data_IF_341635682381
#
_entry.id   IF_341635682381
#
_cell.length_a   1.000
_cell.length_b   1.000
_cell.length_c   1.000
_cell.angle_alpha   90.00
_cell.angle_beta   90.00
_cell.angle_gamma   90.00
#
_symmetry.space_group_name_H-M   'P 1'
#
loop_
_entity.id
_entity.type
_entity.pdbx_description
1 polymer ?
#
# COMPACT_ATOMS: atom_id res chain seq x y z
N UNK A 1 10.68 -17.29 14.31
CA UNK A 1 10.00 -15.71 15.00
C UNK A 1 8.82 -15.97 14.02
N UNK A 2 7.15 -16.48 14.25
CA UNK A 2 6.13 -16.00 13.72
C UNK A 2 5.84 -14.26 14.40
N UNK A 3 6.50 -13.67 12.83
CA UNK A 3 6.07 -12.43 12.60
C UNK A 3 4.46 -11.88 12.94
N UNK A 4 3.67 -11.39 13.81
CA UNK A 4 2.18 -11.04 13.70
C UNK A 4 2.11 -10.05 12.26
N UNK A 5 0.75 -10.72 11.67
CA UNK A 5 0.54 -9.84 10.44
C UNK A 5 0.10 -8.84 10.89
N UNK A 6 -0.48 -8.31 11.70
CA UNK A 6 -0.67 -7.32 12.03
C UNK A 6 0.52 -5.84 12.18
N UNK A 7 1.56 -6.46 12.50
CA UNK A 7 2.69 -6.18 12.68
C UNK A 7 3.51 -5.38 11.30
N UNK A 8 3.47 -6.41 10.33
CA UNK A 8 4.01 -6.30 9.37
C UNK A 8 3.08 -5.30 7.99
N UNK A 9 1.55 -5.27 8.40
CA UNK A 9 0.54 -4.33 8.35
C UNK A 9 0.91 -3.12 8.12
N UNK A 10 0.82 -2.64 9.53
CA UNK A 10 1.34 -1.28 10.30
C UNK A 10 2.43 -0.81 9.47
N UNK A 11 3.74 -1.97 9.38
CA UNK A 11 4.88 -1.36 8.61
C UNK A 11 4.80 -1.09 6.73
N UNK A 12 3.91 -1.66 6.74
CA UNK A 12 3.27 -1.40 5.13
C UNK A 12 2.78 -0.07 5.55
N UNK A 13 1.96 -0.24 6.32
CA UNK A 13 1.04 1.27 6.34
C UNK A 13 1.85 2.80 6.66
N UNK A 14 3.04 2.44 7.61
CA UNK A 14 4.55 3.80 7.63
C UNK A 14 5.17 3.89 6.20
N UNK A 15 5.18 2.87 5.92
CA UNK A 15 6.18 2.49 4.18
C UNK A 15 5.25 3.62 3.39
N UNK A 16 4.19 3.29 3.59
CA UNK A 16 3.28 4.05 2.29
C UNK A 16 3.12 5.66 2.60
N UNK A 17 3.00 6.08 4.18
CA UNK A 17 3.30 7.30 4.69
C UNK A 17 4.34 7.99 4.27
N UNK A 18 5.51 7.28 4.49
CA UNK A 18 6.46 7.81 4.29
C UNK A 18 6.85 8.19 2.58
N UNK A 19 6.04 7.34 1.76
CA UNK A 19 6.42 7.17 0.15
C UNK A 19 7.33 6.43 0.06
N UNK A 20 7.61 5.23 0.82
CA UNK A 20 8.91 4.21 0.66
C UNK A 20 7.71 3.01 0.19
N UNK A 21 7.91 3.12 -1.07
CA UNK A 21 6.95 2.04 -1.96
C UNK A 21 7.55 1.17 -2.22
N UNK A 22 9.05 1.05 -2.37
CA UNK A 22 9.94 -0.37 -2.32
C UNK A 22 9.65 -1.00 -0.85
N UNK A 23 9.64 -0.65 -0.01
CA UNK A 23 9.65 -1.40 1.57
C UNK A 23 8.23 -2.01 1.87
N UNK A 24 7.22 -0.93 1.13
CA UNK A 24 5.69 -1.84 1.02
C UNK A 24 5.83 -2.59 0.69
N UNK A 25 6.56 -2.83 -0.87
CA UNK A 25 6.07 -3.90 -1.71
C UNK A 25 6.69 -4.90 -1.03
N UNK A 26 8.36 -4.94 -0.61
CA UNK A 26 8.55 -5.51 -0.42
C UNK A 26 8.08 -6.46 1.04
N UNK A 27 7.48 -6.13 2.02
CA UNK A 27 6.84 -6.82 2.94
C UNK A 27 5.40 -7.17 2.44
N UNK A 28 4.70 -6.93 1.58
CA UNK A 28 3.50 -7.36 0.21
C UNK A 28 3.79 -8.87 0.19
N UNK A 29 5.30 -8.68 -0.54
CA UNK A 29 5.50 -9.74 -1.12
C UNK A 29 6.20 -11.04 -0.18
N UNK A 30 6.92 -10.66 1.34
CA UNK A 30 6.62 -11.50 2.34
C UNK A 30 5.72 -11.79 3.08
N UNK A 31 4.55 -11.34 3.12
CA UNK A 31 3.00 -11.62 3.28
C UNK A 31 2.39 -12.93 2.63
N UNK A 32 2.76 -12.32 0.75
CA UNK A 32 2.19 -13.36 -0.09
C UNK A 32 2.81 -14.47 0.10
N UNK A 33 4.07 -14.82 0.37
CA UNK A 33 4.96 -16.37 0.77
C UNK A 33 4.56 -16.81 2.02
N UNK A 34 4.20 -16.01 2.96
CA UNK A 34 3.89 -16.79 3.82
C UNK A 34 2.80 -16.85 4.58
N UNK A 35 1.68 -16.59 3.73
CA UNK A 35 0.10 -16.49 3.67
C UNK A 35 -0.62 -17.48 4.28
N UNK A 36 -0.09 -18.88 4.02
CA UNK A 36 -0.88 -20.03 4.99
C UNK A 36 -0.31 -20.12 6.35
N UNK A 37 1.02 -19.58 6.24
CA UNK A 37 1.54 -19.60 8.05
C UNK A 37 0.60 -18.16 8.75
N UNK A 38 -0.05 -17.37 8.57
CA UNK A 38 -0.89 -16.11 8.95
C UNK A 38 -2.05 -17.11 9.40
N UNK A 39 -2.86 -17.21 8.30
CA UNK A 39 -3.97 -17.75 7.64
C UNK A 39 -4.42 -18.21 9.19
N UNK A 40 -3.12 -19.77 9.41
CA UNK A 40 -3.47 -20.97 10.52
C UNK A 40 -3.55 -20.02 11.73
N UNK A 41 -2.47 -18.86 11.67
CA UNK A 41 -2.59 -18.34 13.20
C UNK A 41 -3.71 -17.46 13.65
N UNK A 42 -4.58 -16.52 12.59
CA UNK A 42 -5.28 -15.87 12.79
C UNK A 42 -6.63 -16.15 13.23
N UNK A 43 -7.24 -15.55 14.43
CA UNK A 43 -8.16 -15.71 15.43
C UNK A 43 -8.82 -14.52 14.68
N UNK A 44 -10.51 -14.88 15.34
CA UNK A 44 -11.65 -13.87 14.61
C UNK A 44 -11.69 -12.66 14.70
N UNK A 45 -11.02 -12.10 15.61
CA UNK A 45 -10.36 -10.98 16.20
C UNK A 45 -8.94 -10.25 15.63
N UNK A 46 -8.07 -11.09 15.12
CA UNK A 46 -7.05 -10.60 14.80
C UNK A 46 -7.42 -10.53 12.97
N UNK A 47 -8.24 -11.66 12.53
CA UNK A 47 -8.44 -11.40 10.90
C UNK A 47 -9.40 -9.96 11.20
N UNK A 48 -10.40 -9.63 12.04
CA UNK A 48 -10.93 -8.14 11.53
C UNK A 48 -9.73 -6.73 11.95
N UNK A 49 -9.44 -7.06 12.73
CA UNK A 49 -8.08 -6.26 12.78
C UNK A 49 -7.30 -5.87 11.50
N UNK A 50 -6.99 -6.94 10.87
CA UNK A 50 -6.36 -7.41 10.02
C UNK A 50 -7.26 -6.51 8.49
N UNK A 51 -7.95 -6.99 8.72
CA UNK A 51 -8.86 -6.07 7.46
C UNK A 51 -9.44 -4.79 7.47
N UNK A 52 -9.47 -4.14 8.68
CA UNK A 52 -9.18 -2.95 8.67
C UNK A 52 -8.19 -2.33 8.28
N UNK A 53 -6.91 -2.60 9.06
CA UNK A 53 -5.91 -1.77 8.15
C UNK A 53 -5.59 -1.84 6.49
N UNK A 54 -6.25 -3.70 5.87
CA UNK A 54 -5.94 -3.54 4.94
C UNK A 54 -6.59 -2.70 3.45
N UNK A 55 -8.16 -2.50 4.39
CA UNK A 55 -9.01 -1.31 3.61
C UNK A 55 -7.98 -0.43 3.87
N UNK A 56 -7.77 0.30 4.85
CA UNK A 56 -6.97 1.52 5.08
C UNK A 56 -5.89 1.53 4.24
N UNK A 57 -4.91 0.77 3.98
CA UNK A 57 -3.76 0.73 3.13
C UNK A 57 -4.30 0.90 1.83
N UNK A 58 -5.70 0.22 1.56
CA UNK A 58 -6.47 0.05 -0.08
C UNK A 58 -6.51 1.94 -0.03
N UNK A 59 -7.17 2.17 0.79
CA UNK A 59 -7.58 3.71 0.47
C UNK A 59 -6.16 4.44 0.28
N UNK A 60 -5.28 4.87 0.90
CA UNK A 60 -4.18 5.26 1.13
C UNK A 60 -3.43 5.19 -0.66
N UNK A 61 -3.66 3.75 -1.40
CA UNK A 61 -3.27 4.09 -2.28
C UNK A 61 -4.27 4.73 -3.39
N UNK A 62 -5.25 4.43 -3.23
CA UNK A 62 -6.34 4.96 -4.28
C UNK A 62 -5.98 6.39 -4.20
N UNK A 63 -6.22 6.94 -3.39
CA UNK A 63 -5.71 8.26 -3.27
C UNK A 63 -4.06 8.85 -4.11
N UNK A 64 -3.25 8.27 -3.29
CA UNK A 64 -1.66 8.17 -4.13
C UNK A 64 -2.04 7.85 -5.84
N UNK A 65 -2.53 7.31 -5.95
CA UNK A 65 -2.91 6.45 -7.50
C UNK A 65 -3.93 7.85 -8.24
N UNK A 66 -4.66 8.47 -7.06
CA UNK A 66 -5.54 9.96 -8.04
C UNK A 66 -4.50 11.00 -8.19
N UNK A 67 -3.79 11.17 -7.38
CA UNK A 67 -2.84 12.66 -7.42
C UNK A 67 -1.38 11.96 -8.56
N UNK A 68 -1.27 10.71 -8.86
CA UNK A 68 -0.05 10.85 -9.61
C UNK A 68 -0.99 10.76 -11.06
N UNK A 69 -2.30 10.12 -11.47
CA UNK A 69 -2.94 10.47 -12.50
C UNK A 69 -2.70 12.41 -12.82
N UNK A 70 -3.37 12.59 -11.69
CA UNK A 70 -4.10 14.22 -11.68
C UNK A 70 -2.67 15.11 -12.31
N UNK A 71 -1.62 14.65 -11.64
CA UNK A 71 0.35 15.05 -12.12
C UNK A 71 0.71 14.93 -13.45
N UNK A 72 0.04 13.40 -13.88
CA UNK A 72 0.26 12.78 -14.88
C UNK A 72 -0.61 14.36 -16.58
N UNK A 73 -1.46 14.19 -16.23
CA UNK A 73 -2.21 15.04 -16.52
C UNK A 73 -2.41 16.89 -16.74
N UNK A 74 -1.65 16.88 -15.68
CA UNK A 74 -1.64 18.20 -15.88
C UNK A 74 0.15 18.46 -16.71
N UNK A 75 1.05 17.43 -16.34
CA UNK A 75 2.53 17.10 -17.23
C UNK A 75 2.01 17.31 -18.40
N UNK A 76 0.77 16.06 -19.33
CA UNK A 76 0.54 16.03 -20.86
C UNK A 76 -0.12 17.49 -21.33
N UNK A 77 -0.94 18.13 -20.71
CA UNK A 77 -1.46 19.61 -20.99
C UNK A 77 0.05 20.53 -20.87
N UNK A 78 0.57 20.51 -20.19
CA UNK A 78 1.30 21.34 -20.07
C UNK A 78 2.92 21.01 -21.27
N UNK A 79 2.98 19.88 -21.91
CA UNK A 79 3.94 19.48 -22.66
C UNK A 79 3.35 19.71 -24.26
N UNK A 80 1.46 19.59 -23.86
CA UNK A 80 0.99 20.17 -25.19
C UNK A 80 1.16 21.52 -25.50
N UNK A 81 1.27 22.19 -24.55
CA UNK A 81 1.07 23.66 -24.62
C UNK A 81 2.92 24.79 -24.67
N UNK A 82 3.30 24.25 -24.44
CA UNK A 82 4.57 24.33 -24.63
C UNK A 82 5.16 24.05 -26.06
N UNK A 83 4.50 23.09 -26.77
CA UNK A 83 4.83 22.55 -28.13
C UNK A 83 4.51 23.88 -29.40
N UNK A 84 3.97 25.05 -28.30
CA UNK A 84 3.28 26.26 -29.66
C UNK A 84 3.82 27.16 -28.94
N UNK A 85 4.88 27.25 -28.10
CA UNK A 85 5.57 28.45 -27.91
C UNK A 85 7.22 28.18 -28.83
#
# INVERSE_FOLDING_TARGET
MTEDLKKILLEIELSLKRDDLERARFLYNEIEKNWEIYVRSLDLEGARSALNLINFIESLLKEKIKVLKEEKDYLLTRRSYSKFI
#
